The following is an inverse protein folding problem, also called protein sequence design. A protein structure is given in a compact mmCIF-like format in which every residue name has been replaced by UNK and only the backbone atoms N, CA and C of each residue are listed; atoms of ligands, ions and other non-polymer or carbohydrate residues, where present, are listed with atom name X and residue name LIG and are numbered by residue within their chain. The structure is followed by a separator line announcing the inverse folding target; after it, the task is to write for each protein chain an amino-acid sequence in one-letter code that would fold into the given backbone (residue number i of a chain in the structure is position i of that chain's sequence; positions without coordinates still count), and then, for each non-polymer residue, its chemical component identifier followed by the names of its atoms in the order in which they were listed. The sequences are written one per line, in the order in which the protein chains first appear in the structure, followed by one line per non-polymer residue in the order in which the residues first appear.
data_IF_304920712154
#
_entry.id   IF_304920712154
#
_cell.length_a   1.000
_cell.length_b   1.000
_cell.length_c   1.000
_cell.angle_alpha   90.00
_cell.angle_beta   90.00
_cell.angle_gamma   90.00
#
_symmetry.space_group_name_H-M   'P 1'
#
loop_
_entity.id
_entity.type
_entity.pdbx_description
1 polymer ?
#
# COMPACT_ATOMS: atom_id res chain seq x y z
N UNK A 1 -13.13 3.40 3.93
CA UNK A 1 -11.77 3.53 3.73
C UNK A 1 -10.71 3.07 3.27
N UNK A 2 -9.48 3.66 3.29
CA UNK A 2 -8.43 2.83 2.48
C UNK A 2 -7.15 3.59 3.14
N UNK A 3 -6.40 3.05 4.23
CA UNK A 3 -4.80 3.14 5.00
C UNK A 3 -5.79 4.34 5.83
N UNK A 4 -4.65 3.95 6.89
CA UNK A 4 -5.34 4.76 8.25
C UNK A 4 -4.05 5.85 8.36
N UNK A 5 -3.40 5.77 7.76
CA UNK A 5 -1.85 7.08 8.07
C UNK A 5 -0.87 6.45 9.51
N UNK A 6 0.09 7.07 9.29
CA UNK A 6 1.22 6.71 10.37
C UNK A 6 1.01 7.26 11.97
N UNK A 7 -0.10 7.67 12.40
CA UNK A 7 -0.19 8.33 13.26
C UNK A 7 -1.63 8.53 13.88
N UNK A 8 -1.97 7.81 14.93
CA UNK A 8 -3.84 8.30 15.05
C UNK A 8 -3.88 9.20 15.88
N UNK A 9 -3.66 9.99 16.05
CA UNK A 9 -4.00 11.40 16.55
C UNK A 9 -4.14 12.49 15.21
N UNK A 10 -3.40 12.35 14.39
CA UNK A 10 -3.24 13.30 12.78
C UNK A 10 -4.44 12.43 12.01
N UNK A 11 -4.79 10.84 12.19
CA UNK A 11 -5.70 10.62 11.50
C UNK A 11 -7.29 10.97 12.36
N UNK A 12 -6.98 10.80 13.69
CA UNK A 12 -8.38 10.95 14.66
C UNK A 12 -8.38 13.08 14.09
N UNK A 13 -7.58 13.76 13.92
CA UNK A 13 -8.05 14.88 13.58
C UNK A 13 -8.42 15.17 12.17
N UNK A 14 -7.77 14.41 11.20
CA UNK A 14 -8.23 14.51 9.85
C UNK A 14 -9.96 14.07 9.65
N UNK A 15 -10.25 12.99 10.29
CA UNK A 15 -11.68 12.34 10.18
C UNK A 15 -12.51 13.64 11.27
N UNK A 16 -12.22 14.28 11.97
CA UNK A 16 -13.03 15.02 12.79
C UNK A 16 -13.52 16.46 11.32
N UNK A 17 -11.90 16.98 10.52
CA UNK A 17 -11.77 18.34 9.94
C UNK A 17 -12.55 17.80 8.94
N UNK A 18 -12.63 16.37 8.42
CA UNK A 18 -13.74 16.24 7.46
C UNK A 18 -15.19 15.62 7.67
N UNK A 19 -15.29 15.81 8.49
CA UNK A 19 -16.76 14.90 8.87
C UNK A 19 -17.39 14.06 8.82
N UNK A 20 -15.80 12.56 8.83
CA UNK A 20 -16.38 11.52 8.40
C UNK A 20 -16.72 10.03 9.75
N UNK A 21 -18.06 10.38 9.55
CA UNK A 21 -18.49 8.98 10.46
C UNK A 21 -18.07 7.96 10.44
N UNK A 22 -16.44 7.47 11.28
CA UNK A 22 -16.64 6.03 11.09
C UNK A 22 -16.86 4.95 11.33
N UNK A 23 -17.92 5.14 12.09
CA UNK A 23 -19.34 3.99 12.68
C UNK A 23 -20.18 3.77 11.30
N UNK A 24 -20.23 4.50 10.48
CA UNK A 24 -21.02 4.07 9.21
C UNK A 24 -20.20 3.34 7.86
N UNK A 25 -18.51 3.05 8.17
CA UNK A 25 -17.54 2.49 7.50
C UNK A 25 -18.71 1.06 6.98
N UNK A 26 -18.53 1.11 5.81
CA UNK A 26 -19.23 -0.47 4.90
C UNK A 26 -18.03 -1.76 5.20
N UNK A 27 -16.20 -1.09 5.23
CA UNK A 27 -15.21 -1.66 5.52
C UNK A 27 -14.12 -0.37 5.32
N UNK A 28 -12.73 -1.17 5.69
CA UNK A 28 -11.53 -0.97 5.87
C UNK A 28 -10.37 -1.73 4.72
N UNK A 29 -9.69 -0.80 4.41
CA UNK A 29 -8.69 -1.60 3.79
C UNK A 29 -7.42 -1.03 4.01
N UNK A 30 -6.55 -2.14 4.29
CA UNK A 30 -5.20 -1.74 4.76
C UNK A 30 -4.40 -2.12 3.02
N UNK A 31 -3.82 -1.59 3.03
CA UNK A 31 -2.91 -1.35 1.51
C UNK A 31 -1.71 -2.78 1.94
N UNK A 32 -0.86 -1.88 2.89
CA UNK A 32 0.15 -3.42 3.20
C UNK A 32 0.62 -2.86 4.25
N UNK A 33 1.68 -3.54 5.06
CA UNK A 33 1.85 -3.77 6.50
C UNK A 33 2.74 -2.48 7.22
N UNK A 34 3.87 -1.67 6.43
CA UNK A 34 3.83 -0.62 6.75
C UNK A 34 3.39 0.45 7.82
N UNK A 35 3.70 1.08 8.89
CA UNK A 35 3.52 1.81 10.01
C UNK A 35 2.27 3.30 9.30
N UNK A 36 3.10 3.52 8.49
CA UNK A 36 2.43 4.70 8.05
C UNK A 36 1.64 4.43 7.19
N UNK A 37 1.01 3.31 7.20
CA UNK A 37 -0.23 2.84 6.67
C UNK A 37 -1.45 2.07 7.48
N UNK A 38 -0.86 1.70 9.27
CA UNK A 38 -1.56 1.22 9.90
C UNK A 38 -1.78 1.68 11.15
N UNK A 39 -0.74 2.34 11.41
CA UNK A 39 -1.07 3.44 12.52
C UNK A 39 -2.23 4.08 13.21
N UNK A 40 -3.11 4.38 12.52
CA UNK A 40 -4.57 5.37 12.96
C UNK A 40 -5.71 4.26 12.72
N UNK A 41 -5.10 2.70 13.04
CA UNK A 41 -5.87 1.38 13.54
C UNK A 41 -6.49 1.58 14.53
N UNK A 42 -5.42 2.17 15.58
CA UNK A 42 -5.34 1.94 16.78
C UNK A 42 -6.71 3.10 17.47
N UNK A 43 -7.02 4.01 16.48
CA UNK A 43 -8.07 5.01 16.64
C UNK A 43 -8.94 4.14 16.27
N UNK A 44 -8.95 4.52 14.44
CA UNK A 44 -10.09 3.23 13.95
C UNK A 44 -10.94 2.51 14.87
N UNK A 45 -10.30 1.41 15.80
CA UNK A 45 -10.88 0.41 16.17
C UNK A 45 -11.08 0.62 17.44
N UNK A 46 -10.93 1.71 18.55
CA UNK A 46 -12.35 2.73 19.42
C UNK A 46 -13.03 3.45 19.28
N UNK A 47 -13.13 3.67 17.72
CA UNK A 47 -15.00 4.03 17.34
C UNK A 47 -15.71 2.91 16.79
N UNK A 48 -14.91 2.18 15.77
CA UNK A 48 -15.77 0.76 15.48
C UNK A 48 -14.92 -0.09 15.09
N UNK A 49 -14.92 -0.88 16.16
CA UNK A 49 -14.19 -2.26 16.86
C UNK A 49 -14.64 -3.59 16.11
N UNK A 50 -15.37 -3.44 15.67
CA UNK A 50 -16.14 -4.27 14.61
C UNK A 50 -15.67 -4.08 12.96
N UNK A 51 -15.77 -3.20 12.33
CA UNK A 51 -15.55 -3.00 11.03
C UNK A 51 -14.94 -4.05 10.39
N UNK A 52 -14.97 -4.30 9.31
CA UNK A 52 -14.06 -5.57 8.24
C UNK A 52 -13.12 -4.90 7.85
N UNK A 53 -12.30 -5.18 8.18
CA UNK A 53 -10.55 -4.88 7.69
C UNK A 53 -10.11 -6.04 6.41
N UNK A 54 -10.13 -5.58 5.09
CA UNK A 54 -9.32 -6.34 4.72
C UNK A 54 -8.04 -5.85 4.51
N UNK A 55 -7.38 -7.24 4.33
CA UNK A 55 -5.54 -6.78 4.36
C UNK A 55 -5.27 -8.06 3.89
N UNK A 56 -3.59 -7.60 3.76
CA UNK A 56 -3.27 -8.44 2.52
C UNK A 56 -2.66 -9.72 3.28
N UNK A 57 -2.90 -11.21 2.93
CA UNK A 57 -2.08 -12.06 3.74
C UNK A 57 -0.79 -12.75 3.48
N UNK A 58 -0.40 -12.47 4.47
CA UNK A 58 0.97 -12.27 4.46
C UNK A 58 2.21 -13.50 5.34
N UNK A 59 2.89 -14.08 4.69
CA UNK A 59 3.42 -15.40 5.01
C UNK A 59 4.04 -15.07 6.09
N UNK A 60 4.55 -13.98 6.52
CA UNK A 60 5.62 -13.65 7.52
C UNK A 60 4.94 -13.16 8.70
N UNK A 61 3.87 -13.10 9.09
CA UNK A 61 2.88 -12.75 10.93
C UNK A 61 3.46 -11.40 10.58
N UNK A 62 2.63 -10.62 9.78
CA UNK A 62 2.47 -8.89 9.78
C UNK A 62 1.27 -8.43 10.49
N UNK A 63 1.46 -7.46 10.90
CA UNK A 63 0.52 -6.61 11.39
C UNK A 63 0.29 -6.66 13.00
N UNK A 64 1.92 -6.51 13.54
CA UNK A 64 2.26 -7.08 14.98
C UNK A 64 2.56 -8.57 15.48
N UNK A 65 2.56 -9.34 14.65
CA UNK A 65 3.38 -10.88 14.40
C UNK A 65 5.09 -10.81 14.50
N UNK A 66 5.66 -11.63 14.91
CA UNK A 66 7.10 -11.99 15.62
C UNK A 66 7.53 -12.69 14.19
N UNK A 67 8.41 -11.91 13.49
CA UNK A 67 9.02 -12.29 12.74
C UNK A 67 10.91 -13.23 12.81
N UNK A 68 11.21 -14.37 12.27
CA UNK A 68 12.17 -14.76 12.12
C UNK A 68 13.08 -13.98 11.62
N UNK A 69 14.49 -14.24 12.70
CA UNK A 69 15.43 -13.30 11.55
C UNK A 69 16.50 -13.58 10.55
N UNK A 70 15.88 -15.03 10.84
CA UNK A 70 16.27 -15.76 9.65
C UNK A 70 15.93 -15.26 7.57
N UNK A 71 14.90 -14.59 7.86
CA UNK A 71 14.48 -13.30 6.94
C UNK A 71 14.70 -12.37 6.61
N UNK A 72 15.52 -12.08 7.63
CA UNK A 72 16.34 -10.57 7.54
C UNK A 72 17.81 -10.95 7.08
N UNK A 73 17.82 -10.04 5.74
CA UNK A 73 18.65 -10.37 4.56
C UNK A 73 20.29 -9.21 5.40
N UNK A 74 21.13 -9.53 5.90
CA UNK A 74 22.58 -9.21 6.15
C UNK A 74 23.30 -8.65 5.37
N UNK A 75 24.09 -7.35 5.46
CA UNK A 75 24.56 -7.11 3.92
C UNK A 75 25.96 -6.86 4.91
N UNK A 76 26.79 -7.76 4.97
CA UNK A 76 28.06 -7.43 6.21
C UNK A 76 29.08 -6.24 5.55
N UNK A 77 29.31 -6.12 4.12
CA UNK A 77 29.84 -5.02 3.81
C UNK A 77 29.58 -3.79 4.05
N UNK A 78 28.06 -3.50 4.21
CA UNK A 78 27.57 -2.11 4.94
C UNK A 78 28.31 -1.61 6.39
N UNK A 79 28.99 -0.19 6.23
CA UNK A 79 29.05 0.34 7.11
C UNK A 79 28.06 0.08 8.82
N UNK A 80 28.59 -0.27 9.69
CA UNK A 80 28.01 -1.12 10.96
C UNK A 80 26.96 0.13 11.49
N UNK A 81 26.77 1.47 10.91
CA UNK A 81 26.06 2.79 11.32
C UNK A 81 24.83 2.53 10.58
N UNK A 82 24.77 1.65 9.42
CA UNK A 82 23.90 1.55 8.31
C UNK A 82 22.95 -0.21 8.75
N UNK A 83 24.00 -0.51 9.28
CA UNK A 83 23.18 -1.86 9.31
C UNK A 83 21.88 -1.62 10.09
N UNK A 84 20.71 -2.24 10.12
CA UNK A 84 19.99 -2.50 11.13
C UNK A 84 20.07 -3.03 12.03
N UNK A 85 19.45 -3.03 13.32
CA UNK A 85 19.68 -2.81 14.68
C UNK A 85 21.36 -3.05 14.65
N UNK A 86 22.39 -1.92 14.71
CA UNK A 86 23.09 -1.69 14.30
C UNK A 86 24.62 -3.10 14.36
N UNK A 87 23.95 -4.09 13.37
CA UNK A 87 24.30 -5.48 13.00
C UNK A 87 23.95 -6.58 14.40
N UNK A 88 23.02 -6.14 15.05
CA UNK A 88 22.99 -7.10 16.86
C UNK A 88 20.84 -7.83 16.46
N UNK A 89 21.27 -8.38 15.49
CA UNK A 89 19.79 -8.67 14.60
C UNK A 89 19.17 -9.64 16.21
N UNK A 90 17.86 -9.02 16.98
CA UNK A 90 17.43 -9.78 17.96
C UNK A 90 16.96 -11.39 17.10
N UNK A 91 16.43 -12.07 18.10
CA UNK A 91 15.71 -13.52 18.29
C UNK A 91 14.26 -13.28 17.68
N UNK A 92 14.12 -12.27 17.67
CA UNK A 92 12.65 -12.26 16.85
C UNK A 92 12.76 -10.71 16.47
N UNK A 93 12.22 -10.37 15.10
CA UNK A 93 11.88 -8.96 14.77
C UNK A 93 10.38 -8.82 14.97
N UNK A 94 9.62 -8.05 15.32
CA UNK A 94 8.19 -7.47 15.57
C UNK A 94 7.85 -6.26 14.92
N UNK A 95 6.67 -6.49 14.14
CA UNK A 95 5.97 -5.57 13.34
C UNK A 95 4.82 -4.89 13.86
N UNK A 96 4.25 -3.73 13.41
CA UNK A 96 2.95 -2.91 13.98
C UNK A 96 2.75 -3.74 15.53
N UNK A 97 1.87 -3.24 15.72
CA UNK A 97 0.76 -2.94 16.81
C UNK A 97 -0.01 -3.86 16.68
N UNK A 98 -0.09 -5.52 17.42
CA UNK A 98 -0.95 -6.36 17.29
C UNK A 98 -2.23 -6.20 17.34
N UNK A 99 -3.42 -6.64 16.91
CA UNK A 99 -4.75 -6.25 16.87
C UNK A 99 -5.68 -7.12 16.76
N UNK A 100 -5.46 -7.98 17.69
CA UNK A 100 -5.99 -9.58 18.13
C UNK A 100 -7.63 -9.63 18.19
N UNK A 101 -8.32 -7.89 18.26
CA UNK A 101 -9.41 -8.39 18.44
C UNK A 101 -10.26 -7.68 17.07
N UNK A 102 -9.67 -7.07 16.07
CA UNK A 102 -9.61 -6.45 14.83
C UNK A 102 -10.42 -7.48 13.62
N UNK A 103 -11.16 -7.60 13.04
CA UNK A 103 -12.41 -8.52 11.94
C UNK A 103 -11.31 -8.35 10.84
N UNK A 104 -10.04 -8.96 10.87
CA UNK A 104 -9.06 -8.69 9.68
C UNK A 104 -10.09 -10.10 8.60
N UNK A 105 -9.89 -9.83 7.51
CA UNK A 105 -10.36 -10.36 6.64
C UNK A 105 -8.96 -10.50 5.41
N UNK A 106 -8.64 -11.59 5.40
CA UNK A 106 -7.01 -11.82 4.67
C UNK A 106 -7.61 -12.03 3.41
N UNK A 107 -6.33 -11.01 1.99
CA UNK A 107 -6.51 -11.64 0.85
C UNK A 107 -5.24 -11.48 0.47
N UNK A 108 -5.04 -12.92 -0.71
CA UNK A 108 -4.34 -13.24 -1.28
C UNK A 108 -4.34 -13.15 -2.86
N UNK A 109 -5.42 -12.69 -3.31
CA UNK A 109 -5.73 -13.32 -5.06
C UNK A 109 -6.89 -11.84 -4.96
N UNK A 110 -7.07 -11.73 -6.35
CA UNK A 110 -8.08 -10.91 -6.95
C UNK A 110 -9.06 -11.02 -5.90
N UNK A 111 -10.22 -10.53 -5.71
CA UNK A 111 -11.19 -10.38 -4.59
C UNK A 111 -12.33 -9.06 -5.17
N UNK A 112 -13.44 -10.04 -5.24
CA UNK A 112 -14.64 -8.72 -5.39
C UNK A 112 -15.10 -8.40 -3.86
N UNK A 113 -14.76 -7.43 -3.55
CA UNK A 113 -15.52 -6.75 -2.30
C UNK A 113 -16.72 -6.11 -1.93
N UNK A 114 -17.10 -6.16 -3.22
CA UNK A 114 -18.48 -4.98 -3.25
C UNK A 114 -18.73 -5.15 -4.88
N UNK A 115 -20.05 -4.38 -5.10
CA UNK A 115 -20.52 -4.02 -6.26
C UNK A 115 -19.79 -3.14 -7.13
N UNK A 116 -18.38 -3.63 -8.00
CA UNK A 116 -18.04 -2.68 -8.33
C UNK A 116 -16.50 -2.18 -7.49
N UNK A 117 -16.26 -2.84 -6.53
CA UNK A 117 -15.53 -2.85 -5.52
C UNK A 117 -14.41 -4.16 -6.13
N UNK A 118 -13.15 -3.90 -5.85
CA UNK A 118 -12.08 -5.21 -6.30
C UNK A 118 -10.81 -4.90 -5.45
N UNK A 119 -10.55 -6.05 -4.59
CA UNK A 119 -9.04 -5.70 -4.61
C UNK A 119 -7.97 -6.31 -5.15
N UNK A 120 -7.23 -5.74 -5.86
CA UNK A 120 -5.80 -5.96 -6.26
C UNK A 120 -4.85 -6.73 -5.41
N UNK A 121 -4.42 -8.06 -5.46
CA UNK A 121 -3.06 -8.61 -4.32
C UNK A 121 -1.92 -8.90 -5.43
N UNK A 122 -0.87 -7.96 -5.07
CA UNK A 122 0.43 -7.89 -5.58
C UNK A 122 1.29 -8.37 -4.64
N UNK A 123 2.36 -8.64 -5.41
CA UNK A 123 3.79 -9.13 -4.23
C UNK A 123 5.11 -8.52 -5.06
N UNK A 124 5.76 -7.97 -4.44
CA UNK A 124 6.77 -6.78 -4.69
C UNK A 124 8.02 -8.15 -4.35
N UNK A 125 8.58 -8.45 -5.52
CA UNK A 125 10.04 -8.78 -5.63
C UNK A 125 11.34 -8.36 -5.95
N UNK A 126 11.50 -7.42 -5.33
CA UNK A 126 12.58 -6.30 -4.98
C UNK A 126 13.45 -7.07 -3.99
N UNK A 127 14.11 -7.58 -4.21
CA UNK A 127 15.37 -8.31 -2.84
C UNK A 127 14.93 -7.14 -1.62
N UNK A 128 15.07 -7.05 -0.63
CA UNK A 128 15.00 -7.16 0.40
C UNK A 128 13.63 -6.58 1.31
N UNK A 129 12.29 -6.33 0.21
CA UNK A 129 11.14 -6.37 0.91
C UNK A 129 10.56 -7.40 1.73
N UNK A 130 10.89 -8.49 1.77
CA UNK A 130 10.14 -9.80 2.55
C UNK A 130 9.40 -10.14 2.18
N UNK A 131 9.27 -9.97 0.83
CA UNK A 131 7.76 -10.70 0.18
C UNK A 131 6.76 -9.73 0.23
N UNK A 132 7.09 -8.62 0.63
CA UNK A 132 5.74 -7.60 1.04
C UNK A 132 4.58 -7.84 -0.41
N UNK A 133 3.46 -8.14 0.37
CA UNK A 133 2.34 -8.29 -0.21
C UNK A 133 1.57 -6.91 -0.36
N UNK A 134 1.17 -6.32 -1.11
CA UNK A 134 0.11 -5.21 -1.04
C UNK A 134 -1.27 -5.16 -2.00
N UNK A 135 -2.00 -4.64 -1.42
CA UNK A 135 -3.54 -4.62 -2.19
C UNK A 135 -3.91 -3.02 -2.45
N UNK A 136 -4.16 -3.25 -3.92
CA UNK A 136 -4.43 -2.10 -4.67
C UNK A 136 -6.08 -2.58 -4.76
N UNK A 137 -6.71 -0.93 -4.24
CA UNK A 137 -8.11 -0.58 -4.34
C UNK A 137 -8.16 -0.58 -6.09
N UNK A 138 -9.50 -1.37 -6.79
CA UNK A 138 -9.71 -1.20 -8.14
C UNK A 138 -11.53 -0.39 -7.63
N UNK A 139 -11.92 0.37 -8.57
CA UNK A 139 -13.33 0.40 -8.54
C UNK A 139 -13.59 1.11 -10.09
N UNK A 140 -14.71 0.15 -10.45
CA UNK A 140 -15.79 0.22 -11.55
C UNK A 140 -16.43 1.35 -11.92
N UNK A 141 -15.95 2.35 -12.52
CA UNK A 141 -16.70 3.21 -13.34
C UNK A 141 -17.47 3.22 -14.67
N UNK A 142 -18.19 4.29 -14.75
CA UNK A 142 -18.71 4.28 -16.42
C UNK A 142 -17.71 4.75 -17.04
N UNK A 143 -16.62 5.16 -16.79
CA UNK A 143 -15.41 5.98 -17.08
C UNK A 143 -14.42 4.69 -17.46
N UNK A 144 -14.35 3.76 -16.79
CA UNK A 144 -13.14 3.06 -16.17
C UNK A 144 -12.75 2.93 -15.16
N UNK A 145 -11.85 1.62 -14.55
CA UNK A 145 -11.63 1.51 -13.22
C UNK A 145 -10.45 3.06 -12.75
N UNK A 146 -10.98 3.03 -11.60
CA UNK A 146 -9.63 4.27 -10.90
C UNK A 146 -9.37 3.26 -10.03
N UNK A 147 -8.29 3.17 -10.02
CA UNK A 147 -7.40 2.62 -8.92
C UNK A 147 -6.54 3.13 -7.74
N UNK A 148 -6.95 2.59 -6.56
CA UNK A 148 -6.14 3.23 -5.54
C UNK A 148 -4.75 2.72 -4.84
N UNK A 149 -3.48 2.71 -4.89
CA UNK A 149 -2.73 2.45 -4.12
C UNK A 149 -2.00 2.75 -3.02
N UNK A 150 -1.35 1.97 -1.94
CA UNK A 150 -0.72 2.87 -0.83
C UNK A 150 0.50 3.14 -1.40
N UNK A 151 1.69 2.19 -1.06
CA UNK A 151 3.17 2.34 -1.93
C UNK A 151 3.51 1.99 -3.13
N UNK A 152 2.65 1.08 -3.71
CA UNK A 152 2.78 0.85 -5.25
C UNK A 152 4.64 -0.36 -5.30
N UNK A 153 4.91 -0.73 -3.79
CA UNK A 153 5.71 -2.02 -3.52
C UNK A 153 6.15 -2.53 -4.90
N UNK A 154 5.23 -3.25 -5.37
CA UNK A 154 5.37 -4.27 -6.59
C UNK A 154 5.49 -3.63 -7.69
N UNK A 155 5.38 -2.35 -7.63
CA UNK A 155 5.53 -1.89 -9.11
C UNK A 155 4.18 -1.37 -9.83
N UNK A 156 3.96 -0.05 -9.95
CA UNK A 156 2.83 0.53 -10.26
C UNK A 156 2.16 0.17 -11.87
N UNK A 157 3.37 -0.19 -12.75
CA UNK A 157 3.22 -1.19 -13.93
C UNK A 157 2.56 -2.37 -13.61
N UNK A 158 3.01 -3.22 -12.63
CA UNK A 158 2.31 -4.61 -12.31
C UNK A 158 0.95 -4.72 -11.85
N UNK A 159 0.87 -3.46 -10.95
CA UNK A 159 -0.74 -3.18 -10.37
C UNK A 159 -1.95 -2.97 -11.68
N UNK A 160 -1.53 -2.20 -12.31
CA UNK A 160 -1.93 -1.57 -13.71
C UNK A 160 -2.28 -2.56 -14.50
N UNK A 161 -1.01 -3.58 -14.90
CA UNK A 161 -0.85 -5.07 -15.29
C UNK A 161 -2.22 -5.95 -15.14
N UNK A 162 -2.01 -6.10 -13.48
CA UNK A 162 -3.39 -7.24 -12.77
C UNK A 162 -4.37 -6.43 -12.69
N UNK A 163 -4.74 -4.77 -12.67
CA UNK A 163 -6.05 -4.71 -12.89
C UNK A 163 -7.31 -4.68 -14.25
N UNK A 164 -5.96 -5.09 -15.53
CA UNK A 164 -6.91 -5.55 -16.85
C UNK A 164 -7.34 -6.71 -16.57
N UNK A 165 -7.64 -7.08 -15.83
CA UNK A 165 -8.89 -8.89 -15.39
C UNK A 165 -9.87 -7.95 -15.12
N UNK A 166 -9.78 -6.51 -14.59
CA UNK A 166 -11.36 -6.31 -14.41
C UNK A 166 -12.17 -5.71 -15.16
N UNK A 167 -11.32 -4.87 -15.92
CA UNK A 167 -11.24 -3.89 -16.98
C UNK A 167 -10.57 -3.25 -18.05
N UNK A 168 -10.08 -3.46 -19.33
CA UNK A 168 -8.87 -2.95 -19.46
C UNK A 168 -8.68 -1.42 -19.73
N UNK A 169 -10.41 -0.56 -19.18
CA UNK A 169 -10.04 0.75 -19.63
C UNK A 169 -9.82 1.48 -17.96
N UNK A 170 -8.64 2.46 -18.09
CA UNK A 170 -8.06 2.91 -17.27
C UNK A 170 -8.63 4.45 -16.74
N UNK A 171 -9.21 4.89 -15.72
CA UNK A 171 -9.16 6.05 -16.06
C UNK A 171 -8.68 6.90 -15.03
N UNK A 172 -8.30 6.45 -13.84
CA UNK A 172 -7.73 6.71 -12.53
C UNK A 172 -6.80 6.11 -12.22
N UNK A 173 -5.49 6.53 -11.75
CA UNK A 173 -4.37 5.79 -10.84
C UNK A 173 -4.04 6.84 -10.16
N UNK A 174 -3.91 6.55 -8.50
CA UNK A 174 -3.87 7.41 -7.41
C UNK A 174 -3.07 6.98 -6.40
N UNK A 175 -1.96 7.51 -5.48
CA UNK A 175 -1.30 7.27 -4.60
C UNK A 175 -0.05 7.17 -4.57
N UNK A 176 0.72 6.62 -3.79
CA UNK A 176 1.76 6.10 -3.88
C UNK A 176 2.61 5.38 -4.94
N UNK A 177 3.57 5.95 -6.27
CA UNK A 177 4.03 5.11 -6.92
C UNK A 177 5.48 4.35 -6.37
N UNK A 178 5.80 4.33 -5.03
CA UNK A 178 6.91 4.43 -4.43
C UNK A 178 8.36 4.79 -5.64
N UNK A 179 8.73 5.62 -5.74
CA UNK A 179 9.61 6.11 -6.99
C UNK A 179 10.49 7.39 -6.06
N UNK A 180 10.65 7.63 -4.99
CA UNK A 180 11.58 8.66 -4.16
C UNK A 180 13.01 8.65 -4.52
N UNK A 181 13.13 7.40 -4.56
CA UNK A 181 15.08 6.97 -4.76
C UNK A 181 14.77 6.46 -6.37
N UNK A 182 14.24 6.84 -7.25
CA UNK A 182 14.05 5.80 -8.25
C UNK A 182 14.78 7.22 -9.35
N UNK A 183 15.89 6.64 -10.29
CA UNK A 183 16.76 7.30 -11.04
C UNK A 183 15.22 8.27 -12.31
N UNK A 184 15.95 9.14 -12.58
CA UNK A 184 14.95 9.86 -13.33
C UNK A 184 14.30 9.60 -14.98
N UNK A 185 15.62 8.76 -15.58
CA UNK A 185 14.97 8.12 -16.74
C UNK A 185 14.09 6.93 -16.52
N UNK A 186 14.26 5.91 -15.06
CA UNK A 186 13.55 5.22 -14.95
C UNK A 186 11.93 5.69 -14.71
N UNK A 187 11.90 7.07 -14.09
CA UNK A 187 10.59 7.74 -13.57
C UNK A 187 9.89 7.83 -15.37
N UNK A 188 10.93 8.55 -16.02
CA UNK A 188 10.37 9.07 -17.49
C UNK A 188 9.71 7.59 -18.50
N UNK A 189 10.43 6.98 -18.34
CA UNK A 189 10.11 5.06 -19.00
C UNK A 189 8.45 5.09 -18.48
N UNK A 190 8.29 4.79 -17.24
CA UNK A 190 7.26 4.32 -16.08
C UNK A 190 6.20 5.33 -16.68
N UNK A 191 6.19 7.21 -17.05
CA UNK A 191 5.41 8.06 -17.29
C UNK A 191 5.15 7.62 -18.65
N UNK A 192 5.87 7.43 -19.53
CA UNK A 192 5.72 6.95 -21.18
C UNK A 192 4.43 5.65 -20.90
N UNK A 193 5.02 4.50 -20.31
CA UNK A 193 4.77 3.02 -20.16
C UNK A 193 3.06 3.08 -19.29
N UNK A 194 2.50 4.08 -18.81
CA UNK A 194 1.57 4.17 -18.42
C UNK A 194 0.44 5.03 -19.24
N UNK A 195 1.28 6.05 -19.85
CA UNK A 195 0.57 6.72 -21.12
C UNK A 195 0.44 6.36 -22.31
N UNK A 196 1.27 5.49 -22.82
CA UNK A 196 1.42 5.07 -24.07
C UNK A 196 1.16 3.39 -24.50
N UNK A 197 1.18 3.06 -23.68
CA UNK A 197 1.04 1.22 -23.43
C UNK A 197 -0.23 1.00 -23.18
N UNK A 198 -0.68 1.66 -21.49
CA UNK A 198 -1.71 1.42 -20.58
C UNK A 198 -2.75 2.70 -20.85
N UNK A 199 -2.73 3.12 -21.84
CA UNK A 199 -3.33 4.51 -22.10
C UNK A 199 -4.14 4.92 -20.56
N UNK A 200 -3.90 5.17 -19.46
CA UNK A 200 -3.91 5.84 -18.44
C UNK A 200 -4.86 7.41 -18.73
N UNK A 201 -5.96 7.65 -18.41
CA UNK A 201 -6.70 9.13 -18.62
C UNK A 201 -6.13 9.95 -17.87
N UNK A 202 -5.94 9.78 -15.95
CA UNK A 202 -5.34 10.47 -15.30
C UNK A 202 -4.57 9.93 -14.33
N UNK A 203 -3.57 10.28 -13.48
CA UNK A 203 -3.13 9.82 -12.65
C UNK A 203 -2.73 10.63 -11.70
N UNK A 204 -2.79 10.63 -10.51
CA UNK A 204 -2.67 11.52 -8.90
C UNK A 204 -1.43 10.60 -7.99
N UNK A 205 -0.23 10.79 -8.47
CA UNK A 205 0.74 10.69 -7.54
C UNK A 205 1.04 11.22 -6.57
N UNK A 206 1.04 10.57 -5.56
CA UNK A 206 1.34 11.31 -4.14
C UNK A 206 2.23 10.31 -2.98
N UNK A 207 2.46 10.48 -1.70
CA UNK A 207 3.01 9.62 -0.92
C UNK A 207 4.50 9.58 -0.89
N UNK A 208 4.72 8.27 -1.27
CA UNK A 208 5.82 7.52 -1.44
C UNK A 208 6.38 7.99 -3.18
N UNK A 209 5.99 8.54 -3.73
CA UNK A 209 6.45 8.93 -5.25
C UNK A 209 7.52 9.91 -5.48
N UNK A 210 7.39 11.36 -4.52
CA UNK A 210 8.52 12.05 -4.62
C UNK A 210 8.52 13.06 -5.46
N UNK A 211 9.16 14.56 -5.47
CA UNK A 211 8.71 15.46 -6.00
C UNK A 211 8.94 15.69 -7.27
N UNK A 212 10.61 14.92 -7.55
CA UNK A 212 10.94 15.29 -8.83
C UNK A 212 10.07 14.14 -9.60
N UNK A 213 9.90 12.59 -9.46
CA UNK A 213 9.41 12.02 -9.83
C UNK A 213 7.88 12.72 -10.54
N UNK A 214 7.34 13.00 -9.35
CA UNK A 214 5.53 14.03 -10.08
C UNK A 214 5.92 15.05 -11.38
N UNK A 215 6.84 15.73 -11.09
CA UNK A 215 7.51 16.65 -12.18
C UNK A 215 7.66 15.77 -13.68
N UNK A 216 8.38 14.67 -13.49
CA UNK A 216 8.52 14.38 -14.58
C UNK A 216 6.78 13.95 -15.13
N UNK A 217 6.03 12.99 -14.16
CA UNK A 217 4.73 12.80 -14.56
C UNK A 217 3.98 14.02 -15.26
N UNK A 218 4.40 15.04 -14.78
CA UNK A 218 3.59 16.35 -15.23
C UNK A 218 4.17 16.93 -16.66
N UNK A 219 4.99 16.62 -17.41
CA UNK A 219 5.73 16.40 -18.88
C UNK A 219 5.08 15.51 -19.62
N UNK A 220 4.62 13.97 -19.20
CA UNK A 220 4.26 13.26 -19.97
C UNK A 220 2.57 13.37 -20.30
#
# INVERSE_FOLDING_TARGET
LFDTGNNAETFAHNVKTLGVDLRKLDFVVISHRHGDHTSGLNYLLSVNPNVPIYAPRETFGVFGASIPPKFYRKMESSPPEMRYFAGKTPDHLSSGSPWPSANFIWIDSLTQVGKGFFLLSTVSQIPGTLELRELSLSIRTPKGQVILCGCSHPGIERIVDASRAIDPRLHLVAGGFHLVSTPDSTVERIATTLHEKWTVDLIAPGHCTGEPAFAIFQKV
#
